data_IF_704396706205
#
_entry.id   IF_704396706205
#
_cell.length_a   1.000
_cell.length_b   1.000
_cell.length_c   1.000
_cell.angle_alpha   90.00
_cell.angle_beta   90.00
_cell.angle_gamma   90.00
#
_symmetry.space_group_name_H-M   'P 1'
#
loop_
_entity.id
_entity.type
_entity.pdbx_description
1 polymer ?
#
# COMPACT_ATOMS: atom_id res chain seq x y z
N UNK A 1 32.41 12.02 16.42
CA UNK A 1 31.52 13.02 16.33
C UNK A 1 30.54 12.63 15.05
N UNK A 2 31.59 12.66 13.79
CA UNK A 2 30.90 11.77 12.61
C UNK A 2 29.90 10.87 12.70
N UNK A 3 30.49 9.95 13.62
CA UNK A 3 29.55 8.42 13.28
C UNK A 3 28.25 8.68 13.80
N UNK A 4 28.02 9.69 14.76
CA UNK A 4 26.68 10.43 15.44
C UNK A 4 25.79 10.50 14.56
N UNK A 5 25.93 11.31 14.25
CA UNK A 5 25.26 12.59 12.98
C UNK A 5 24.63 12.12 11.88
N UNK A 6 25.74 10.46 11.21
CA UNK A 6 25.17 10.04 10.16
C UNK A 6 23.94 8.41 11.00
N UNK A 7 23.96 8.74 12.46
CA UNK A 7 22.78 7.52 12.58
C UNK A 7 21.50 8.54 13.06
N UNK A 8 21.70 9.63 13.36
CA UNK A 8 20.81 10.52 13.30
C UNK A 8 19.74 10.88 12.18
N UNK A 9 20.84 11.30 11.19
CA UNK A 9 20.45 11.46 9.87
C UNK A 9 19.45 10.33 9.33
N UNK A 10 19.90 9.30 9.61
CA UNK A 10 19.47 7.98 8.99
C UNK A 10 18.07 7.47 9.70
N UNK A 11 18.27 7.81 11.46
CA UNK A 11 16.90 7.70 11.76
C UNK A 11 15.51 9.07 11.18
N UNK A 12 16.05 10.00 11.40
CA UNK A 12 15.38 10.97 10.48
C UNK A 12 14.48 10.48 9.56
N UNK A 13 15.55 10.22 8.87
CA UNK A 13 14.80 9.95 7.33
C UNK A 13 14.28 8.70 7.40
N UNK A 14 14.30 7.77 8.02
CA UNK A 14 13.46 6.13 8.78
C UNK A 14 12.13 6.74 8.95
N UNK A 15 12.39 7.55 10.20
CA UNK A 15 10.84 8.13 10.58
C UNK A 15 9.77 9.19 9.41
N UNK A 16 10.83 10.20 8.96
CA UNK A 16 9.99 10.35 7.70
C UNK A 16 9.28 9.85 6.67
N UNK A 17 10.43 8.78 6.02
CA UNK A 17 9.49 7.66 5.08
C UNK A 17 7.97 6.62 5.50
N UNK A 18 8.51 6.65 7.02
CA UNK A 18 7.10 6.23 7.80
C UNK A 18 5.90 6.85 7.83
N UNK A 19 6.22 8.23 8.12
CA UNK A 19 5.24 8.88 7.77
C UNK A 19 4.43 9.21 6.50
N UNK A 20 5.28 9.36 5.15
CA UNK A 20 5.09 9.37 3.91
C UNK A 20 4.36 8.25 3.73
N UNK A 21 4.53 6.80 4.03
CA UNK A 21 4.04 5.81 4.04
C UNK A 21 2.67 5.45 4.09
N UNK A 22 2.30 6.16 5.73
CA UNK A 22 1.43 6.32 6.64
C UNK A 22 0.31 7.26 6.12
N UNK A 23 0.56 8.22 5.60
CA UNK A 23 -0.03 9.25 5.01
C UNK A 23 -0.71 8.62 3.70
N UNK A 24 0.12 7.96 2.50
CA UNK A 24 -0.45 7.47 1.97
C UNK A 24 -1.18 5.90 1.85
N UNK A 25 -1.34 5.21 3.04
CA UNK A 25 -1.77 4.48 2.95
C UNK A 25 -3.27 5.26 3.65
N UNK A 26 -3.41 6.30 4.22
CA UNK A 26 -4.54 6.84 4.73
C UNK A 26 -5.73 7.32 3.15
N UNK A 27 -4.67 8.30 2.32
CA UNK A 27 -4.84 8.47 1.32
C UNK A 27 -5.75 7.42 0.30
N UNK A 28 -5.19 6.48 0.13
CA UNK A 28 -5.92 4.47 -0.32
C UNK A 28 -6.76 4.37 0.53
N UNK A 29 -7.21 4.69 1.84
CA UNK A 29 -8.25 4.32 2.23
C UNK A 29 -9.52 5.33 1.86
N UNK A 30 -9.17 6.29 1.83
CA UNK A 30 -10.11 7.38 2.07
C UNK A 30 -10.84 7.59 0.74
N UNK A 31 -10.27 7.55 -0.43
CA UNK A 31 -10.39 7.76 -2.00
C UNK A 31 -10.88 6.62 -2.16
N UNK A 32 -11.02 5.64 -1.66
CA UNK A 32 -11.14 4.23 -2.19
C UNK A 32 -12.75 3.70 -1.65
N UNK A 33 -13.87 3.36 -3.19
CA UNK A 33 -14.90 2.81 -3.04
C UNK A 33 -14.88 1.48 -2.19
N UNK A 34 -15.52 1.61 -1.01
CA UNK A 34 -15.70 0.63 -0.10
C UNK A 34 -16.59 -0.40 -0.57
N UNK A 35 -17.52 0.15 -0.58
CA UNK A 35 -18.79 -0.62 -1.55
C UNK A 35 -18.39 -1.52 -2.67
N UNK A 36 -18.07 -0.97 -3.70
CA UNK A 36 -16.82 -1.71 -4.91
C UNK A 36 -16.49 -2.94 -4.39
N UNK A 37 -15.28 -2.61 -3.29
CA UNK A 37 -14.18 -3.50 -3.02
C UNK A 37 -15.42 -4.89 -1.90
N UNK A 38 -16.76 -4.16 -1.39
CA UNK A 38 -17.26 -5.43 -0.33
C UNK A 38 -18.19 -6.32 -1.43
N UNK A 39 -18.31 -5.69 -2.54
CA UNK A 39 -19.25 -6.94 -3.59
C UNK A 39 -18.53 -7.83 -4.08
N UNK A 40 -17.06 -7.38 -4.03
CA UNK A 40 -16.04 -8.57 -5.14
C UNK A 40 -16.39 -9.83 -3.86
N UNK A 41 -16.13 -11.19 -5.08
CA UNK A 41 -15.63 -12.11 -4.79
C UNK A 41 -14.61 -12.43 -4.17
N UNK A 42 -14.30 -13.23 -3.17
CA UNK A 42 -12.74 -14.03 -2.99
C UNK A 42 -11.94 -14.88 -4.21
N UNK A 43 -11.03 -14.43 -4.34
CA UNK A 43 -9.84 -13.72 -3.65
C UNK A 43 -9.78 -11.99 -3.76
N UNK A 44 -10.29 -12.20 -5.19
CA UNK A 44 -10.17 -9.99 -5.50
C UNK A 44 -10.29 -9.51 -4.48
N UNK A 45 -11.85 -9.25 -3.62
CA UNK A 45 -11.75 -8.73 -2.34
C UNK A 45 -10.49 -8.45 -1.32
N UNK A 46 -10.05 -9.85 -1.07
CA UNK A 46 -8.93 -9.67 -0.18
C UNK A 46 -7.64 -8.83 -0.88
N UNK A 47 -7.23 -9.19 -1.89
CA UNK A 47 -6.38 -8.23 -2.68
C UNK A 47 -6.36 -6.89 -2.78
N UNK A 48 -7.65 -6.65 -3.31
CA UNK A 48 -7.90 -5.19 -3.13
C UNK A 48 -7.55 -4.63 -1.50
N UNK A 49 -7.98 -5.01 -0.65
CA UNK A 49 -7.55 -4.88 0.55
C UNK A 49 -6.12 -4.35 1.15
N UNK A 50 -5.67 -5.79 0.84
CA UNK A 50 -3.94 -6.07 0.91
C UNK A 50 -3.27 -5.18 -0.15
N UNK A 51 -3.55 -4.31 -0.97
CA UNK A 51 -3.46 -3.00 -2.14
C UNK A 51 -3.71 -1.90 -1.60
N UNK A 52 -4.66 -1.73 -0.71
CA UNK A 52 -5.06 -0.33 -0.18
C UNK A 52 -3.88 -0.63 1.46
N UNK A 53 -3.97 -1.59 2.28
CA UNK A 53 -2.63 -1.55 3.18
C UNK A 53 -1.86 -0.91 2.52
N UNK A 54 -0.62 -1.88 1.83
CA UNK A 54 0.41 -2.42 1.71
C UNK A 54 0.70 -0.91 0.30
N UNK A 55 0.14 -0.74 -0.52
CA UNK A 55 0.48 -0.21 -1.61
C UNK A 55 1.30 -0.87 -3.13
N UNK A 56 1.03 -2.24 -2.16
CA UNK A 56 2.35 -3.19 -3.43
C UNK A 56 1.79 -3.60 -4.41
N UNK A 57 1.18 -3.46 -5.54
CA UNK A 57 0.82 -4.37 -6.61
C UNK A 57 1.40 -5.59 -7.12
N UNK A 58 2.59 -5.61 -6.69
CA UNK A 58 3.82 -6.60 -7.73
C UNK A 58 3.58 -8.02 -6.27
N UNK A 59 3.46 -7.18 -5.08
CA UNK A 59 3.32 -7.97 -3.53
C UNK A 59 1.72 -8.80 -3.69
N UNK A 60 1.07 -8.01 -4.11
CA UNK A 60 -0.73 -8.94 -4.20
C UNK A 60 -0.51 -9.81 -5.20
N UNK A 61 -0.27 -9.33 -6.55
CA UNK A 61 0.05 -10.34 -7.40
C UNK A 61 0.95 -11.45 -7.39
N UNK A 62 2.18 -11.90 -6.53
CA UNK A 62 2.68 -12.87 -5.92
C UNK A 62 1.83 -13.82 -5.15
N UNK A 63 1.67 -12.93 -3.75
CA UNK A 63 0.47 -14.15 -2.67
C UNK A 63 -0.74 -14.22 -3.21
N UNK A 64 -1.44 -13.29 -4.44
CA UNK A 64 -2.45 -14.39 -4.75
C UNK A 64 -3.00 -14.89 -6.08
N UNK A 65 -1.59 -14.74 -7.03
CA UNK A 65 -1.53 -15.32 -8.22
C UNK A 65 -2.47 -14.43 -9.15
N UNK A 66 -3.26 -13.04 -8.75
CA UNK A 66 -4.09 -12.87 -9.13
C UNK A 66 -3.03 -11.49 -10.45
N UNK A 67 -3.03 -11.25 -11.61
CA UNK A 67 -2.89 -10.67 -12.63
C UNK A 67 -2.36 -9.40 -12.09
N UNK A 68 -1.80 -8.47 -12.28
CA UNK A 68 -1.91 -6.90 -12.16
C UNK A 68 -2.99 -6.26 -12.77
N UNK A 69 -3.02 -6.77 -14.04
CA UNK A 69 -3.94 -6.09 -15.25
C UNK A 69 -5.60 -6.48 -14.53
N UNK A 70 -5.88 -6.95 -13.94
CA UNK A 70 -7.09 -7.37 -13.54
C UNK A 70 -7.40 -6.10 -11.74
N UNK A 71 -6.04 -6.00 -11.45
CA UNK A 71 -6.00 -5.22 -10.17
C UNK A 71 -6.22 -3.47 -10.75
N UNK A 72 -6.22 -3.46 -11.79
CA UNK A 72 -6.06 -1.90 -11.96
C UNK A 72 -7.69 -1.27 -12.88
N UNK A 73 -7.87 -2.59 -13.76
CA UNK A 73 -9.36 -2.06 -14.64
C UNK A 73 -10.75 -1.52 -13.90
N UNK A 74 -10.04 -1.29 -12.33
CA UNK A 74 -11.34 -0.44 -11.45
C UNK A 74 -11.29 1.01 -11.83
N UNK A 75 -11.03 1.67 -12.03
CA UNK A 75 -10.85 3.12 -12.30
C UNK A 75 -11.76 3.66 -13.33
N UNK A 76 -12.64 3.86 -12.98
CA UNK A 76 -13.78 4.39 -13.98
C UNK A 76 -14.58 5.63 -13.41
#
# INVERSE_FOLDING_TARGET
MLVFKLLMDLERFIEEWRREDEEAKEIRGREVDWNFIEKQKEPIKTALKLLIETGDLRLISKITGICIDKLKQHKN
#
